data_IF_223942087158
#
_entry.id   IF_223942087158
#
_cell.length_a   1.000
_cell.length_b   1.000
_cell.length_c   1.000
_cell.angle_alpha   90.00
_cell.angle_beta   90.00
_cell.angle_gamma   90.00
#
_symmetry.space_group_name_H-M   'P 1'
#
loop_
_entity.id
_entity.type
_entity.pdbx_description
1 polymer ?
#
# COMPACT_ATOMS: atom_id res chain seq x y z
N UNK A 1 -11.85 24.74 9.96
CA UNK A 1 -11.25 25.01 11.40
C UNK A 1 -12.39 25.17 12.65
N UNK A 2 -12.39 23.86 13.18
CA UNK A 2 -13.04 23.93 14.40
C UNK A 2 -13.22 24.88 15.53
N UNK A 3 -11.76 25.82 15.70
CA UNK A 3 -11.94 26.68 16.17
C UNK A 3 -12.42 28.18 15.94
N UNK A 4 -12.16 28.36 14.33
CA UNK A 4 -12.94 29.64 13.83
C UNK A 4 -14.46 29.16 13.46
N UNK A 5 -15.15 28.12 13.10
CA UNK A 5 -16.34 27.82 13.02
C UNK A 5 -16.98 26.52 13.17
N UNK A 6 -16.93 26.22 15.28
CA UNK A 6 -17.40 25.22 15.46
C UNK A 6 -19.10 24.60 15.32
N UNK A 7 -19.29 25.83 15.39
CA UNK A 7 -20.95 25.51 15.28
C UNK A 7 -21.63 25.26 13.91
N UNK A 8 -20.55 25.26 12.52
CA UNK A 8 -20.54 25.23 11.23
C UNK A 8 -20.27 24.06 11.28
N UNK A 9 -19.09 23.46 11.83
CA UNK A 9 -18.49 21.95 11.85
C UNK A 9 -19.93 21.30 12.94
N UNK A 10 -20.03 21.47 13.82
CA UNK A 10 -21.14 20.84 14.53
C UNK A 10 -22.38 20.53 13.40
N UNK A 11 -22.97 21.48 13.07
CA UNK A 11 -24.08 21.42 12.44
C UNK A 11 -23.47 19.95 11.47
N UNK A 12 -22.32 20.08 10.81
CA UNK A 12 -21.98 19.06 9.52
C UNK A 12 -22.00 17.92 10.44
N UNK A 13 -21.50 17.82 11.60
CA UNK A 13 -21.42 16.64 12.03
C UNK A 13 -22.71 16.25 12.49
N UNK A 14 -23.66 16.36 13.39
CA UNK A 14 -24.82 16.37 13.37
C UNK A 14 -25.98 16.09 12.12
N UNK A 15 -25.63 16.16 11.00
CA UNK A 15 -26.06 15.79 9.99
C UNK A 15 -26.37 14.88 9.60
N UNK A 16 -24.47 14.22 9.42
CA UNK A 16 -24.01 12.88 9.25
C UNK A 16 -24.39 12.04 10.21
N UNK A 17 -24.62 12.28 11.84
CA UNK A 17 -24.68 11.21 12.76
C UNK A 17 -26.29 11.14 12.46
N UNK A 18 -27.14 12.09 12.28
CA UNK A 18 -28.72 11.72 12.18
C UNK A 18 -28.63 10.61 10.63
N UNK A 19 -28.15 10.84 9.92
CA UNK A 19 -28.11 10.33 8.49
C UNK A 19 -27.64 9.26 8.09
N UNK A 20 -27.01 8.81 9.23
CA UNK A 20 -26.76 7.29 9.85
C UNK A 20 -26.71 6.17 10.53
N UNK A 21 -26.63 7.37 11.93
CA UNK A 21 -27.22 6.24 13.35
C UNK A 21 -27.78 5.43 13.05
N UNK A 22 -28.99 4.87 12.18
CA UNK A 22 -29.79 3.97 12.21
C UNK A 22 -29.05 2.42 11.33
N UNK A 23 -27.20 2.35 10.46
CA UNK A 23 -26.60 1.68 10.16
C UNK A 23 -25.39 1.08 11.29
N UNK A 24 -25.23 -0.03 11.54
CA UNK A 24 -23.94 -0.84 12.11
C UNK A 24 -22.83 0.14 11.47
N UNK A 25 -22.37 1.05 12.40
CA UNK A 25 -21.01 1.47 12.04
C UNK A 25 -19.99 1.54 12.85
N UNK A 26 -18.81 1.97 12.96
CA UNK A 26 -17.60 2.14 13.34
C UNK A 26 -17.10 3.71 13.13
N UNK A 27 -17.63 4.44 14.01
CA UNK A 27 -17.62 6.04 14.32
C UNK A 27 -16.19 6.05 14.07
N UNK A 28 -15.83 7.40 13.72
CA UNK A 28 -14.71 7.50 13.64
C UNK A 28 -14.54 9.07 14.56
N UNK A 29 -14.13 9.22 15.51
CA UNK A 29 -13.97 10.63 16.67
C UNK A 29 -12.20 11.34 16.12
N UNK A 30 -12.61 12.77 17.07
CA UNK A 30 -11.45 13.54 16.56
C UNK A 30 -11.72 13.91 15.36
N UNK A 31 -10.53 14.65 14.68
CA UNK A 31 -10.04 15.44 14.02
C UNK A 31 -8.71 16.05 13.14
N UNK A 32 -8.62 15.89 11.49
CA UNK A 32 -7.42 16.36 11.19
C UNK A 32 -8.22 17.46 10.06
N UNK A 33 -6.59 18.28 9.56
CA UNK A 33 -7.23 18.50 8.31
C UNK A 33 -8.01 18.28 7.57
N UNK A 34 -8.24 19.11 6.10
CA UNK A 34 -8.75 18.64 5.04
C UNK A 34 -7.61 18.01 3.84
N UNK A 35 -8.02 16.73 3.13
CA UNK A 35 -6.95 16.00 2.34
C UNK A 35 -5.83 15.32 3.23
N UNK A 36 -6.02 14.76 4.21
CA UNK A 36 -4.75 14.11 4.90
C UNK A 36 -3.96 15.27 6.02
N UNK A 37 -4.18 16.53 5.54
CA UNK A 37 -3.02 17.75 6.25
C UNK A 37 -3.39 17.55 7.99
N UNK A 38 -2.27 18.66 8.54
CA UNK A 38 -2.47 18.52 9.78
C UNK A 38 -3.49 19.56 10.20
N UNK A 39 -4.21 19.20 11.85
CA UNK A 39 -4.48 19.79 12.52
C UNK A 39 -4.64 21.34 12.07
N UNK A 40 -5.95 22.74 11.83
CA UNK A 40 -5.85 23.61 11.00
C UNK A 40 -6.47 24.30 12.65
N UNK A 41 -5.67 25.56 12.67
CA UNK A 41 -5.89 26.01 13.99
C UNK A 41 -5.11 25.97 14.84
N UNK A 42 -5.18 25.58 16.45
CA UNK A 42 -4.30 24.77 16.97
C UNK A 42 -2.85 24.70 16.82
N UNK A 43 -1.74 25.63 17.51
CA UNK A 43 -0.16 25.57 16.77
C UNK A 43 0.56 25.03 17.86
N UNK A 44 0.43 24.70 19.37
CA UNK A 44 1.17 23.76 20.38
C UNK A 44 0.39 22.36 20.57
N UNK A 45 0.94 21.73 20.55
CA UNK A 45 0.61 20.81 21.46
C UNK A 45 -0.47 20.45 22.38
N UNK A 46 -0.34 21.48 23.53
CA UNK A 46 -1.31 21.53 24.96
C UNK A 46 -2.66 21.57 23.93
N UNK A 47 -2.46 22.88 23.18
CA UNK A 47 -3.79 23.62 22.28
C UNK A 47 -4.41 22.58 21.40
N UNK A 48 -3.69 21.55 20.59
CA UNK A 48 -4.21 20.37 20.14
C UNK A 48 -4.67 19.58 21.01
N UNK A 49 -4.09 19.11 22.11
CA UNK A 49 -4.96 17.96 22.99
C UNK A 49 -5.85 18.89 23.59
N UNK A 50 -6.15 19.97 24.16
CA UNK A 50 -7.92 20.45 24.53
C UNK A 50 -9.26 20.96 23.50
N UNK A 51 -8.18 21.22 22.36
CA UNK A 51 -9.30 20.83 20.75
C UNK A 51 -9.67 19.39 21.09
N UNK A 52 -9.06 18.57 20.71
CA UNK A 52 -9.41 17.24 20.59
C UNK A 52 -10.12 16.70 21.39
N UNK A 53 -10.39 17.10 23.11
CA UNK A 53 -10.90 16.74 23.72
C UNK A 53 -12.07 17.18 23.90
N UNK A 54 -12.01 18.09 23.21
CA UNK A 54 -13.39 19.09 23.42
C UNK A 54 -14.15 18.66 22.09
N UNK A 55 -13.48 18.13 20.97
CA UNK A 55 -14.28 17.44 19.93
C UNK A 55 -14.65 15.99 20.08
N UNK A 56 -14.47 15.58 21.08
CA UNK A 56 -14.67 14.14 21.47
C UNK A 56 -15.92 13.94 21.99
N UNK A 57 -16.20 15.05 22.78
CA UNK A 57 -17.16 15.65 24.06
C UNK A 57 -18.22 15.55 23.03
N UNK A 58 -18.00 16.48 21.76
CA UNK A 58 -18.97 17.31 21.25
C UNK A 58 -19.58 16.20 20.29
N UNK A 59 -18.65 15.75 19.60
CA UNK A 59 -18.99 14.28 18.68
C UNK A 59 -19.91 13.50 19.44
N UNK A 60 -19.51 13.05 21.11
CA UNK A 60 -20.73 11.81 21.37
C UNK A 60 -21.43 12.18 22.27
N UNK A 61 -21.39 13.86 22.35
CA UNK A 61 -23.26 14.03 22.49
C UNK A 61 -23.64 13.73 21.36
N UNK A 62 -23.66 14.45 20.31
CA UNK A 62 -24.28 14.40 19.03
C UNK A 62 -24.39 12.48 18.97
N UNK A 63 -23.69 11.69 18.94
CA UNK A 63 -23.99 10.28 18.91
C UNK A 63 -25.52 10.18 19.90
N UNK A 64 -25.02 10.56 21.33
CA UNK A 64 -25.89 10.25 22.19
C UNK A 64 -27.37 10.34 22.13
N UNK A 65 -27.93 11.68 21.62
CA UNK A 65 -28.83 12.28 21.16
C UNK A 65 -29.78 11.55 20.01
N UNK A 66 -28.62 10.80 19.30
CA UNK A 66 -28.88 10.16 17.82
C UNK A 66 -29.44 8.91 18.49
N UNK A 67 -28.71 8.25 19.33
CA UNK A 67 -29.18 6.77 20.00
C UNK A 67 -28.26 6.16 19.92
N UNK A 68 -27.07 6.05 19.30
CA UNK A 68 -25.71 6.01 18.82
C UNK A 68 -24.83 5.47 19.81
N UNK A 69 -25.45 6.15 21.05
CA UNK A 69 -23.80 6.19 22.30
C UNK A 69 -23.10 4.86 22.65
N UNK A 70 -23.60 4.09 22.08
CA UNK A 70 -23.07 2.50 22.84
C UNK A 70 -22.31 2.00 21.01
N UNK A 71 -22.82 2.63 20.07
CA UNK A 71 -22.38 2.31 18.58
C UNK A 71 -20.46 2.41 19.07
N UNK A 72 -19.73 1.12 18.24
CA UNK A 72 -18.24 0.92 18.40
C UNK A 72 -17.68 2.51 17.70
N UNK A 73 -16.80 3.06 18.56
CA UNK A 73 -16.26 4.36 18.42
C UNK A 73 -14.32 3.89 18.47
N UNK A 74 -14.12 4.66 17.22
CA UNK A 74 -12.31 4.74 16.54
C UNK A 74 -11.65 6.10 17.15
N UNK A 75 -10.81 6.15 17.39
CA UNK A 75 -9.92 6.81 17.58
C UNK A 75 -8.56 6.76 17.00
N UNK A 76 -7.88 7.37 15.57
CA UNK A 76 -6.49 7.22 14.86
C UNK A 76 -5.14 8.22 15.12
N UNK A 77 -4.38 7.85 15.86
CA UNK A 77 -3.02 8.59 16.10
C UNK A 77 -2.63 8.68 15.35
N UNK A 78 -2.52 9.13 13.71
CA UNK A 78 -1.87 9.14 12.54
C UNK A 78 -0.89 10.15 12.60
N UNK A 79 0.03 9.92 11.59
CA UNK A 79 0.87 11.23 11.95
C UNK A 79 1.47 11.75 13.01
N UNK A 80 1.02 13.43 12.50
CA UNK A 80 1.32 13.98 13.93
C UNK A 80 0.57 14.25 15.49
N UNK A 81 -0.77 13.41 15.25
CA UNK A 81 -1.61 13.02 16.16
C UNK A 81 -0.70 12.14 17.29
N UNK A 82 -0.11 10.93 16.19
CA UNK A 82 0.74 10.50 17.66
C UNK A 82 1.43 11.00 19.15
N UNK A 83 1.87 12.14 18.05
CA UNK A 83 2.64 12.87 19.22
C UNK A 83 1.97 14.23 20.23
N UNK A 84 0.49 14.23 19.90
CA UNK A 84 -0.84 14.72 21.00
C UNK A 84 -1.01 13.71 21.64
N UNK A 85 -1.22 12.23 20.99
CA UNK A 85 -1.84 11.17 21.89
C UNK A 85 -0.32 10.78 23.12
N UNK A 86 1.09 10.71 22.32
CA UNK A 86 1.54 10.46 23.65
C UNK A 86 2.49 11.78 24.90
N UNK A 87 1.70 13.24 24.48
CA UNK A 87 1.73 13.96 25.42
C UNK A 87 0.55 14.30 26.31
N UNK A 88 -0.35 12.71 26.64
CA UNK A 88 -1.20 12.69 27.51
C UNK A 88 -2.50 13.21 27.19
N UNK A 89 -2.80 12.90 25.67
CA UNK A 89 -4.70 13.33 25.23
C UNK A 89 -5.36 12.33 25.75
N UNK A 90 -6.51 12.52 26.23
CA UNK A 90 -7.16 11.56 27.48
C UNK A 90 -8.57 11.36 26.20
N UNK A 91 -8.11 10.32 25.97
CA UNK A 91 -9.25 9.56 24.83
C UNK A 91 -10.33 8.42 25.47
N UNK A 92 -11.59 8.61 25.68
CA UNK A 92 -12.55 8.16 26.42
C UNK A 92 -12.16 6.56 26.34
N UNK A 93 -12.08 5.63 27.19
CA UNK A 93 -11.76 4.32 27.56
C UNK A 93 -12.03 3.36 26.61
N UNK A 94 -13.82 3.53 26.44
CA UNK A 94 -14.22 2.69 25.10
C UNK A 94 -13.84 2.61 23.65
N UNK A 95 -13.64 3.88 23.53
CA UNK A 95 -13.16 4.12 22.63
C UNK A 95 -11.97 3.13 21.99
N UNK A 96 -12.00 2.96 20.53
CA UNK A 96 -10.63 1.92 20.50
C UNK A 96 -9.89 2.23 19.99
N UNK A 97 -8.54 2.43 20.21
CA UNK A 97 -7.06 2.92 19.65
C UNK A 97 -6.72 2.69 18.37
N UNK A 98 -7.32 2.50 17.10
CA UNK A 98 -6.43 2.32 15.84
C UNK A 98 -5.41 2.92 15.59
N UNK A 99 -4.40 2.04 15.91
CA UNK A 99 -2.35 2.29 15.45
C UNK A 99 -2.08 2.01 14.06
N UNK A 100 -1.97 3.14 13.69
CA UNK A 100 -1.05 3.34 11.95
C UNK A 100 -0.06 2.44 11.90
N UNK A 101 0.58 2.30 10.67
CA UNK A 101 2.00 1.55 10.18
C UNK A 101 2.64 3.26 9.71
N UNK A 102 3.56 2.61 8.99
CA UNK A 102 4.25 4.23 8.84
C UNK A 102 4.00 4.23 7.27
N UNK A 103 3.00 3.72 6.81
CA UNK A 103 2.62 3.70 5.35
C UNK A 103 3.19 2.78 4.52
N UNK A 104 4.37 2.02 4.83
CA UNK A 104 5.21 0.95 4.24
C UNK A 104 4.69 -0.22 4.61
N UNK A 105 4.28 -0.38 6.28
CA UNK A 105 3.95 -1.81 6.52
C UNK A 105 4.30 -1.72 7.76
N UNK A 106 4.96 -1.42 8.05
CA UNK A 106 5.85 -1.24 9.75
C UNK A 106 5.16 -0.44 10.68
N UNK A 107 4.68 -1.24 11.67
CA UNK A 107 3.62 -0.41 12.65
C UNK A 107 4.20 0.46 13.44
N UNK A 108 3.35 1.61 13.61
CA UNK A 108 4.43 2.57 14.43
C UNK A 108 4.24 2.51 16.07
N UNK A 109 3.30 1.31 16.61
CA UNK A 109 3.08 1.87 18.06
C UNK A 109 2.28 0.10 18.16
N UNK A 110 2.69 -0.54 19.49
CA UNK A 110 2.34 -1.20 19.96
C UNK A 110 1.42 -1.08 20.97
N UNK A 111 0.61 -1.31 21.60
CA UNK A 111 -0.20 -0.99 22.48
C UNK A 111 0.82 -1.93 24.09
N UNK A 112 0.53 -1.15 24.97
CA UNK A 112 1.56 -0.68 25.97
C UNK A 112 0.67 -1.57 27.00
N UNK A 113 1.19 -1.64 28.34
CA UNK A 113 -0.06 -2.19 29.61
C UNK A 113 -1.28 -1.68 29.78
N UNK A 114 -0.96 -0.13 29.91
CA UNK A 114 -2.25 0.36 30.01
C UNK A 114 -3.01 0.82 29.17
N UNK A 115 -2.52 0.61 27.87
CA UNK A 115 -3.48 0.60 26.36
C UNK A 115 -4.01 -0.65 26.26
N UNK A 116 -3.42 -2.25 26.64
CA UNK A 116 -4.68 -3.18 26.62
C UNK A 116 -5.49 -3.43 27.83
N UNK A 117 -5.31 -2.64 28.84
CA UNK A 117 -6.21 -2.60 29.85
C UNK A 117 -7.85 -1.76 29.62
N UNK A 118 -7.44 -1.23 27.91
CA UNK A 118 -8.68 -0.09 28.40
C UNK A 118 -9.40 -1.09 27.61
N UNK A 119 -10.78 -0.51 27.86
CA UNK A 119 -12.07 -1.47 27.18
C UNK A 119 -12.53 -1.14 26.00
N UNK A 120 -12.12 -0.10 25.21
CA UNK A 120 -12.40 -0.04 23.71
C UNK A 120 -10.97 -0.82 23.26
N UNK A 121 -10.26 -1.32 23.65
CA UNK A 121 -9.00 -1.81 23.05
C UNK A 121 -8.34 -1.60 22.08
N UNK A 122 -7.47 -1.97 21.20
CA UNK A 122 -6.65 -1.53 20.02
C UNK A 122 -6.89 -2.72 18.61
N UNK A 123 -6.58 -1.44 17.80
CA UNK A 123 -7.10 -1.80 16.09
C UNK A 123 -5.84 -1.39 15.45
N UNK A 124 -5.67 -1.98 14.09
CA UNK A 124 -4.42 -1.59 13.48
C UNK A 124 -4.91 -0.87 11.87
N UNK A 125 -4.78 0.00 11.51
CA UNK A 125 -4.46 0.34 10.27
C UNK A 125 -3.22 0.35 9.32
N UNK A 126 -3.69 -0.44 8.27
CA UNK A 126 -2.01 -1.09 7.52
C UNK A 126 -2.17 -0.81 6.36
N UNK A 127 -0.97 -0.60 5.48
CA UNK A 127 -0.88 0.17 3.59
C UNK A 127 -0.62 -1.59 2.88
N UNK A 128 -1.50 -1.64 2.03
CA UNK A 128 -1.09 -2.29 0.91
C UNK A 128 -0.70 -1.67 0.11
N UNK A 129 -1.34 -0.49 -0.64
CA UNK A 129 -1.03 0.43 -1.34
C UNK A 129 -0.80 2.23 -0.56
N UNK A 130 -0.03 3.00 -1.14
CA UNK A 130 -0.18 4.15 -0.24
C UNK A 130 0.10 5.38 -1.46
N UNK A 131 -1.04 6.89 -1.37
CA UNK A 131 -0.49 7.71 -2.00
C UNK A 131 0.10 9.16 -0.80
N UNK A 132 1.20 9.17 -1.14
CA UNK A 132 1.65 10.14 -0.21
C UNK A 132 3.46 9.74 -0.21
N UNK A 133 3.91 10.72 0.85
CA UNK A 133 5.37 11.20 0.84
C UNK A 133 6.35 9.57 1.29
N UNK A 134 7.37 9.23 1.24
CA UNK A 134 8.39 10.18 0.47
C UNK A 134 7.88 10.18 -1.51
N UNK A 135 7.76 8.75 -1.82
CA UNK A 135 7.16 8.09 -2.72
C UNK A 135 6.05 7.34 -2.28
N UNK A 136 5.15 7.54 -3.46
CA UNK A 136 3.84 6.61 -3.64
C UNK A 136 3.88 5.26 -4.05
N UNK A 137 3.46 4.71 -4.15
CA UNK A 137 3.48 2.74 -4.63
C UNK A 137 2.00 2.51 -4.78
N UNK A 138 1.53 2.88 -6.05
CA UNK A 138 0.25 2.86 -6.33
C UNK A 138 0.16 1.52 -7.68
N UNK A 139 0.74 1.17 -8.47
CA UNK A 139 1.11 0.47 -9.36
C UNK A 139 0.93 -1.06 -9.39
N UNK A 140 1.51 -1.50 -8.52
CA UNK A 140 1.70 -2.72 -8.45
C UNK A 140 1.58 -3.45 -6.92
N UNK A 141 1.29 -4.89 -6.51
CA UNK A 141 1.27 -5.00 -5.40
C UNK A 141 2.78 -5.49 -4.84
N UNK A 142 3.47 -4.92 -3.82
CA UNK A 142 4.93 -5.55 -3.79
C UNK A 142 4.77 -5.89 -2.54
N UNK A 143 4.03 -5.34 -1.81
CA UNK A 143 4.11 -5.68 0.09
C UNK A 143 4.39 -7.55 0.01
N UNK A 144 4.87 -8.01 0.62
CA UNK A 144 5.44 -9.65 0.59
C UNK A 144 4.20 -10.02 2.30
N UNK A 145 3.55 -11.13 1.64
CA UNK A 145 2.67 -11.49 2.94
C UNK A 145 3.54 -11.74 4.20
N UNK A 146 5.01 -11.84 3.91
CA UNK A 146 5.94 -12.25 5.40
C UNK A 146 5.39 -10.78 6.29
N UNK A 147 5.87 -9.94 5.45
CA UNK A 147 6.08 -8.30 6.16
C UNK A 147 4.66 -8.65 6.67
N UNK A 148 3.53 -8.67 5.96
CA UNK A 148 2.13 -8.75 6.75
C UNK A 148 2.25 -9.86 7.55
N UNK A 149 2.41 -10.83 7.31
CA UNK A 149 2.88 -11.45 9.01
C UNK A 149 3.44 -11.76 10.31
N UNK A 150 3.85 -10.95 10.04
CA UNK A 150 5.16 -10.18 11.07
C UNK A 150 4.58 -9.10 11.74
N UNK A 151 4.04 -7.84 10.90
CA UNK A 151 3.57 -6.79 11.71
C UNK A 151 2.35 -7.36 12.70
N UNK A 152 1.43 -7.94 11.77
CA UNK A 152 0.08 -7.91 12.00
C UNK A 152 0.14 -9.03 13.39
N UNK A 153 1.29 -10.25 13.42
CA UNK A 153 1.45 -10.73 13.99
C UNK A 153 1.46 -10.30 15.84
N UNK A 154 3.06 -9.31 15.82
CA UNK A 154 3.03 -8.38 16.61
C UNK A 154 1.82 -7.87 16.98
N UNK A 155 1.30 -6.93 16.30
CA UNK A 155 -0.11 -6.44 16.39
C UNK A 155 -0.47 -7.14 17.53
N UNK A 156 -0.98 -8.50 17.01
CA UNK A 156 -1.96 -9.47 17.92
C UNK A 156 -1.49 -10.06 18.79
N UNK A 157 -0.44 -10.05 19.37
CA UNK A 157 0.39 -10.73 20.55
C UNK A 157 0.67 -9.58 21.57
N UNK A 158 0.66 -7.96 21.08
CA UNK A 158 0.54 -6.76 21.43
C UNK A 158 -0.84 -6.38 22.32
N UNK A 159 -1.90 -6.97 21.70
CA UNK A 159 -3.14 -7.19 22.18
C UNK A 159 -4.20 -6.52 21.19
N UNK A 160 -3.71 -5.87 20.26
CA UNK A 160 -4.55 -4.91 18.84
C UNK A 160 -5.30 -5.96 18.31
N UNK A 161 -6.50 -6.29 18.81
CA UNK A 161 -7.77 -7.42 18.56
C UNK A 161 -8.74 -7.09 18.12
N UNK A 162 -9.12 -5.92 18.33
CA UNK A 162 -10.12 -5.06 18.06
C UNK A 162 -10.70 -5.14 16.08
N UNK A 163 -10.09 -4.01 15.70
CA UNK A 163 -10.51 -3.69 14.17
C UNK A 163 -9.45 -3.50 13.93
N UNK A 164 -9.03 -4.35 12.07
CA UNK A 164 -7.89 -4.26 11.39
C UNK A 164 -8.31 -3.91 9.93
N UNK A 165 -8.18 -2.48 9.91
CA UNK A 165 -8.72 -2.32 8.12
C UNK A 165 -6.71 -2.17 7.08
N UNK A 166 -7.08 -2.56 6.22
CA UNK A 166 -5.96 -2.50 5.56
C UNK A 166 -6.38 -1.18 3.94
N UNK A 167 -5.99 -0.73 3.87
CA UNK A 167 -5.55 0.17 2.54
C UNK A 167 -5.29 -0.92 1.57
N UNK A 168 -6.51 -0.55 0.89
CA UNK A 168 -5.74 -1.85 -0.60
C UNK A 168 -5.62 -1.18 -1.74
N UNK A 169 -5.95 0.31 -1.61
CA UNK A 169 -5.83 1.47 -3.18
C UNK A 169 -7.26 1.17 -4.22
N UNK A 170 -6.74 0.68 -5.02
CA UNK A 170 -8.15 0.55 -5.91
C UNK A 170 -8.57 -1.70 -5.95
N UNK A 171 -7.77 -2.06 -4.94
CA UNK A 171 -8.06 -3.50 -4.64
C UNK A 171 -7.36 -4.10 -5.86
N UNK A 172 -7.24 -4.07 -7.18
CA UNK A 172 -6.47 -4.70 -7.67
C UNK A 172 -5.02 -3.53 -8.07
N UNK A 173 -3.68 -4.75 -8.12
CA UNK A 173 -3.71 -6.04 -7.77
C UNK A 173 -3.06 -6.66 -6.58
N UNK A 174 -4.02 -6.06 -5.22
CA UNK A 174 -3.25 -6.58 -4.56
C UNK A 174 -4.44 -7.32 -3.44
N UNK A 175 -4.48 -8.86 -4.18
CA UNK A 175 -5.51 -9.98 -4.26
C UNK A 175 -4.92 -11.21 -3.18
N UNK A 176 -3.56 -11.63 -3.64
CA UNK A 176 -2.81 -11.84 -2.84
C UNK A 176 -2.54 -11.47 -1.55
N UNK A 177 -2.21 -10.14 -1.31
CA UNK A 177 -1.97 -9.53 -0.26
C UNK A 177 -3.39 -8.90 0.85
N UNK A 178 -4.28 -8.65 -0.11
CA UNK A 178 -5.89 -8.19 0.75
C UNK A 178 -6.33 -9.84 1.77
N UNK A 179 -6.45 -10.56 1.08
CA UNK A 179 -6.79 -12.37 1.14
C UNK A 179 -5.91 -12.20 2.26
N UNK A 180 -4.78 -12.73 2.25
CA UNK A 180 -3.63 -13.40 3.23
C UNK A 180 -4.31 -12.03 4.22
N UNK A 181 -3.87 -10.83 4.31
CA UNK A 181 -4.36 -9.95 5.36
C UNK A 181 -5.73 -10.48 6.10
N UNK A 182 -6.77 -10.33 5.28
CA UNK A 182 -8.28 -10.92 5.60
C UNK A 182 -8.15 -12.38 6.48
N UNK A 183 -7.52 -13.07 5.59
CA UNK A 183 -7.14 -14.64 6.49
C UNK A 183 -6.62 -14.45 8.06
N UNK A 184 -5.93 -13.93 7.73
CA UNK A 184 -4.73 -13.90 8.74
C UNK A 184 -5.49 -13.39 10.16
N UNK A 185 -6.49 -11.93 10.06
CA UNK A 185 -7.54 -11.32 10.79
C UNK A 185 -8.45 -11.92 11.45
N UNK A 186 -9.15 -13.35 10.74
CA UNK A 186 -9.83 -14.30 10.41
C UNK A 186 -9.50 -15.01 11.43
N UNK A 187 -8.75 -15.30 11.39
CA UNK A 187 -7.44 -17.04 12.77
C UNK A 187 -6.42 -16.98 12.64
N UNK A 188 -5.60 -15.86 13.22
CA UNK A 188 -4.62 -15.23 13.68
C UNK A 188 -3.70 -16.58 13.68
N UNK A 189 -3.43 -17.33 14.92
CA UNK A 189 -3.12 -18.44 15.58
C UNK A 189 -2.76 -19.20 14.33
N UNK A 190 -3.95 -19.86 13.39
CA UNK A 190 -4.25 -20.95 12.21
C UNK A 190 -3.36 -20.28 11.21
N UNK A 191 -3.62 -19.25 10.62
CA UNK A 191 -2.57 -18.67 9.82
C UNK A 191 -1.28 -18.70 10.20
N UNK A 192 -0.55 -17.67 11.26
CA UNK A 192 0.40 -17.73 12.03
C UNK A 192 0.96 -19.38 12.00
N UNK A 193 0.52 -20.08 11.90
CA UNK A 193 1.27 -21.55 12.34
C UNK A 193 1.55 -22.27 11.08
N UNK A 194 0.65 -21.69 9.23
CA UNK A 194 1.25 -22.47 8.67
C UNK A 194 2.46 -21.04 7.92
N UNK A 195 3.37 -22.06 7.68
CA UNK A 195 4.19 -21.40 6.68
C UNK A 195 4.23 -19.84 6.01
N UNK A 196 4.38 -18.87 5.62
CA UNK A 196 4.03 -18.26 4.34
C UNK A 196 3.87 -18.59 3.23
N UNK A 197 5.05 -19.55 2.80
CA UNK A 197 5.12 -20.02 1.46
C UNK A 197 4.16 -21.13 0.96
N UNK A 198 3.85 -21.89 1.99
CA UNK A 198 2.91 -22.60 1.98
C UNK A 198 1.15 -22.04 1.96
N UNK A 199 0.81 -21.25 2.12
CA UNK A 199 -0.17 -20.06 2.11
C UNK A 199 -0.15 -19.55 0.61
N UNK A 200 0.73 -19.14 0.33
CA UNK A 200 1.05 -19.13 -0.90
C UNK A 200 0.82 -20.04 -2.57
N UNK A 201 1.06 -21.24 -2.07
CA UNK A 201 0.80 -22.57 -2.49
C UNK A 201 -0.44 -22.53 -2.55
N UNK A 202 -1.32 -22.86 -1.60
CA UNK A 202 -2.66 -23.02 -1.54
C UNK A 202 -3.27 -21.87 -2.16
N UNK A 203 -2.98 -20.51 -2.25
CA UNK A 203 -4.02 -19.29 -2.56
C UNK A 203 -3.78 -19.65 -3.88
N UNK A 204 -2.31 -20.18 -4.50
CA UNK A 204 -2.51 -20.11 -6.20
C UNK A 204 -3.30 -21.39 -6.76
N UNK A 205 -3.06 -22.31 -5.68
CA UNK A 205 -3.95 -23.90 -6.64
C UNK A 205 -5.19 -23.36 -6.28
N UNK A 206 -5.70 -22.82 -5.78
CA UNK A 206 -7.28 -21.95 -5.58
C UNK A 206 -7.10 -21.45 -6.87
N UNK A 207 -7.09 -19.95 -6.76
CA UNK A 207 -7.02 -18.86 -7.51
C UNK A 207 -6.35 -18.82 -9.44
N UNK A 208 -5.61 -19.17 -9.23
CA UNK A 208 -4.84 -19.66 -11.15
C UNK A 208 -5.24 -21.22 -11.23
N UNK A 209 -4.04 -22.14 -10.67
CA UNK A 209 -3.81 -23.11 -11.21
C UNK A 209 -3.41 -24.50 -10.57
N UNK A 210 -3.94 -25.20 -9.79
CA UNK A 210 -3.47 -25.73 -8.96
C UNK A 210 -2.21 -26.83 -9.05
N UNK A 211 -2.18 -27.55 -10.94
CA UNK A 211 -1.36 -28.23 -11.27
C UNK A 211 -0.03 -27.64 -11.12
N UNK A 212 0.28 -26.29 -11.14
CA UNK A 212 1.25 -25.49 -11.05
C UNK A 212 1.27 -24.90 -10.07
N UNK A 213 0.95 -24.86 -9.04
CA UNK A 213 0.88 -23.86 -7.83
C UNK A 213 2.14 -24.26 -7.41
N UNK A 214 3.13 -24.91 -7.22
CA UNK A 214 4.50 -25.00 -6.77
C UNK A 214 5.54 -24.02 -7.70
N UNK A 215 5.10 -23.86 -8.69
CA UNK A 215 6.18 -23.21 -9.59
C UNK A 215 5.32 -22.05 -9.62
N UNK A 216 4.48 -21.04 -9.74
CA UNK A 216 3.80 -19.65 -9.53
C UNK A 216 3.85 -19.42 -7.94
N UNK A 217 3.83 -20.35 -7.38
CA UNK A 217 4.53 -19.70 -5.80
C UNK A 217 5.99 -19.69 -6.03
N UNK A 218 6.75 -20.35 -6.59
CA UNK A 218 8.46 -19.83 -6.64
C UNK A 218 8.15 -18.63 -7.63
N UNK A 219 7.55 -18.23 -8.50
CA UNK A 219 7.76 -16.93 -9.03
C UNK A 219 7.11 -16.06 -7.91
N UNK A 220 5.98 -15.77 -7.79
CA UNK A 220 5.25 -15.27 -6.65
C UNK A 220 6.60 -14.77 -5.25
N UNK A 221 7.25 -15.60 -4.68
CA UNK A 221 8.17 -15.41 -3.84
C UNK A 221 9.27 -14.54 -4.67
N UNK A 222 10.05 -14.79 -5.95
CA UNK A 222 10.66 -13.71 -6.17
C UNK A 222 10.28 -12.50 -6.61
N UNK A 223 9.32 -12.46 -7.33
CA UNK A 223 8.74 -11.64 -7.51
C UNK A 223 8.61 -10.48 -6.10
N UNK A 224 8.02 -10.67 -5.14
CA UNK A 224 8.02 -9.91 -3.53
C UNK A 224 9.67 -9.73 -3.71
N UNK A 225 10.39 -10.42 -3.34
CA UNK A 225 11.40 -10.21 -2.99
C UNK A 225 12.79 -10.00 -3.38
N UNK A 226 12.19 -9.26 -4.99
CA UNK A 226 12.93 -8.91 -6.10
C UNK A 226 12.33 -7.05 -5.87
N UNK A 227 11.46 -6.88 -5.59
CA UNK A 227 10.30 -5.48 -5.60
C UNK A 227 10.44 -5.35 -4.23
N UNK A 228 10.11 -5.98 -3.23
CA UNK A 228 10.35 -5.33 -1.43
C UNK A 228 11.63 -4.59 -2.03
N UNK A 229 13.14 -5.43 -2.16
CA UNK A 229 14.34 -4.53 -2.13
C UNK A 229 13.83 -2.67 -2.56
N UNK A 230 13.36 -2.68 -3.54
CA UNK A 230 12.91 -1.72 -4.36
C UNK A 230 11.36 -1.36 -4.70
N UNK A 231 10.48 -1.05 -5.03
CA UNK A 231 9.61 -1.02 -5.53
C UNK A 231 9.49 -0.25 -7.58
N UNK A 232 8.55 -0.78 -8.47
CA UNK A 232 9.16 -0.25 -9.34
C UNK A 232 9.05 1.37 -9.54
N UNK A 233 7.99 1.78 -8.79
CA UNK A 233 7.67 3.13 -8.39
C UNK A 233 8.78 4.05 -8.04
N UNK A 234 9.42 3.24 -7.15
CA UNK A 234 10.95 4.10 -6.23
C UNK A 234 12.10 3.93 -6.61
N UNK A 235 12.17 3.43 -8.13
CA UNK A 235 13.23 2.97 -9.20
C UNK A 235 14.41 4.81 -9.28
N UNK A 236 13.42 5.81 -9.15
CA UNK A 236 14.64 6.83 -9.15
C UNK A 236 15.53 7.24 -7.67
N UNK A 237 16.50 7.55 -7.84
CA UNK A 237 17.09 7.58 -6.28
C UNK A 237 17.15 9.19 -5.97
N UNK A 238 15.86 9.72 -6.45
CA UNK A 238 15.85 10.98 -5.95
C UNK A 238 14.49 11.54 -5.36
N UNK A 239 14.08 12.19 -4.90
CA UNK A 239 12.42 12.85 -4.58
C UNK A 239 12.32 13.75 -5.95
N UNK A 240 10.41 13.60 -6.10
CA UNK A 240 10.81 14.75 -7.05
C UNK A 240 11.04 16.29 -7.26
N UNK A 241 10.85 16.62 -5.79
CA UNK A 241 11.43 17.91 -5.70
C UNK A 241 13.30 18.11 -5.49
N UNK A 242 13.55 17.40 -5.50
CA UNK A 242 15.31 16.65 -5.40
C UNK A 242 16.38 16.69 -6.75
N UNK A 243 17.72 17.81 -6.95
CA UNK A 243 18.13 16.91 -8.41
C UNK A 243 18.34 15.66 -8.39
N UNK A 244 17.79 15.48 -10.06
CA UNK A 244 18.13 13.96 -10.43
C UNK A 244 19.33 13.43 -9.56
N UNK A 245 19.75 11.98 -9.50
CA UNK A 245 20.53 11.38 -9.04
C UNK A 245 20.80 10.29 -9.46
N UNK A 246 21.09 9.73 -10.08
CA UNK A 246 21.62 8.12 -10.15
C UNK A 246 21.78 7.41 -9.46
N UNK A 247 21.30 5.92 -9.36
CA UNK A 247 21.50 5.10 -8.31
C UNK A 247 22.81 4.90 -7.79
N UNK A 248 23.16 4.25 -6.76
CA UNK A 248 24.42 3.86 -5.82
C UNK A 248 25.04 2.90 -6.77
N UNK A 249 23.91 1.62 -6.89
CA UNK A 249 24.33 0.42 -7.70
C UNK A 249 25.32 0.87 -8.92
N UNK A 250 26.42 -0.20 -9.29
CA UNK A 250 27.34 -0.29 -10.15
C UNK A 250 26.37 -0.89 -11.41
N UNK A 251 26.94 -0.71 -12.53
CA UNK A 251 26.35 -1.39 -13.85
C UNK A 251 26.30 -2.74 -13.83
N UNK A 252 27.45 -3.51 -13.17
CA UNK A 252 27.31 -4.91 -12.94
C UNK A 252 26.38 -5.17 -11.51
N UNK A 253 25.97 -4.74 -10.52
CA UNK A 253 24.88 -4.82 -9.74
C UNK A 253 23.32 -4.59 -9.98
N UNK A 254 23.57 -3.38 -10.60
CA UNK A 254 22.40 -3.42 -11.62
C UNK A 254 22.15 -4.78 -12.65
N UNK A 255 22.83 -5.57 -13.41
CA UNK A 255 22.85 -5.95 -14.10
C UNK A 255 22.78 -8.10 -13.40
N UNK A 256 23.09 -7.89 -12.36
CA UNK A 256 22.83 -8.70 -11.82
C UNK A 256 21.33 -8.62 -11.07
N UNK A 257 20.72 -7.74 -10.83
CA UNK A 257 19.01 -7.42 -10.32
C UNK A 257 18.46 -7.90 -11.95
N UNK A 258 18.71 -6.84 -13.26
CA UNK A 258 18.03 -7.55 -14.46
C UNK A 258 18.12 -9.27 -14.43
N UNK A 259 18.97 -9.37 -14.19
CA UNK A 259 19.72 -10.92 -14.72
C UNK A 259 18.32 -12.14 -14.02
N UNK A 260 17.94 -11.54 -12.83
CA UNK A 260 16.94 -12.03 -11.42
C UNK A 260 15.87 -12.14 -12.16
N UNK A 261 15.34 -10.80 -12.56
CA UNK A 261 13.97 -10.79 -13.38
C UNK A 261 14.13 -11.10 -14.82
N UNK A 262 15.01 -11.27 -15.20
CA UNK A 262 14.86 -12.19 -16.56
C UNK A 262 14.82 -13.76 -15.95
N UNK A 263 15.47 -14.36 -14.90
CA UNK A 263 15.03 -15.44 -14.66
C UNK A 263 13.95 -15.78 -13.71
N UNK A 264 13.16 -15.10 -13.74
CA UNK A 264 11.67 -14.85 -12.93
C UNK A 264 11.02 -14.89 -14.03
N UNK A 265 10.93 -14.04 -15.29
CA UNK A 265 10.36 -13.97 -16.24
C UNK A 265 10.73 -15.82 -17.09
N UNK A 266 11.75 -15.95 -17.38
CA UNK A 266 12.04 -17.49 -17.93
C UNK A 266 11.14 -18.29 -17.13
N UNK A 267 11.16 -18.25 -15.98
CA UNK A 267 9.90 -19.32 -15.11
C UNK A 267 8.90 -19.05 -15.32
N UNK A 268 8.54 -17.82 -15.56
CA UNK A 268 7.05 -18.02 -15.86
C UNK A 268 6.44 -18.13 -17.40
N UNK A 269 7.51 -18.14 -18.39
CA UNK A 269 7.07 -18.11 -19.74
C UNK A 269 7.30 -20.03 -19.60
N UNK A 270 7.75 -20.99 -18.87
CA UNK A 270 7.80 -22.22 -18.77
C UNK A 270 6.35 -22.87 -18.60
N UNK A 271 5.52 -21.81 -17.48
CA UNK A 271 4.03 -22.61 -16.91
C UNK A 271 3.30 -22.02 -17.54
N UNK A 272 3.28 -20.72 -18.44
CA UNK A 272 2.16 -20.24 -19.06
C UNK A 272 1.76 -20.93 -20.09
N UNK A 273 2.26 -21.96 -20.96
CA UNK A 273 1.57 -22.51 -22.15
C UNK A 273 0.69 -23.74 -21.20
N UNK A 274 0.85 -24.22 -19.99
CA UNK A 274 0.71 -25.18 -19.26
C UNK A 274 -0.76 -24.42 -18.56
N UNK A 275 -1.22 -23.58 -18.45
CA UNK A 275 -2.64 -22.71 -18.55
C UNK A 275 -3.71 -23.06 -19.41
N UNK A 276 -4.92 -24.09 -18.50
CA UNK A 276 -6.26 -23.89 -19.16
C UNK A 276 -6.58 -22.82 -20.12
N UNK A 277 -7.24 -22.70 -20.62
CA UNK A 277 -7.56 -21.58 -21.84
C UNK A 277 -8.71 -20.73 -20.58
N UNK A 278 -10.02 -21.70 -19.75
CA UNK A 278 -10.85 -21.05 -19.23
C UNK A 278 -9.76 -19.94 -17.67
N UNK A 279 -8.72 -20.09 -17.08
CA UNK A 279 -7.57 -19.86 -16.69
C UNK A 279 -6.45 -18.50 -17.03
N UNK A 280 -6.56 -18.28 -18.00
CA UNK A 280 -5.45 -17.85 -18.43
C UNK A 280 -5.67 -16.21 -18.25
N UNK A 281 -7.10 -15.67 -18.38
CA UNK A 281 -7.42 -13.96 -17.72
C UNK A 281 -7.29 -14.44 -16.35
N UNK A 282 -7.37 -14.85 -15.50
CA UNK A 282 -7.22 -15.01 -14.03
C UNK A 282 -5.27 -14.91 -13.98
N UNK A 283 -4.41 -15.80 -14.29
CA UNK A 283 -3.50 -16.42 -14.51
C UNK A 283 -2.15 -14.37 -15.00
N UNK A 284 -2.87 -14.27 -16.36
CA UNK A 284 -2.25 -12.64 -16.61
C UNK A 284 -2.88 -11.82 -15.50
N UNK A 285 -3.63 -11.65 -14.97
CA UNK A 285 -4.53 -10.35 -13.99
C UNK A 285 -2.83 -10.40 -12.67
N UNK A 286 -2.80 -11.93 -12.14
CA UNK A 286 -2.65 -12.32 -10.87
C UNK A 286 -1.27 -12.38 -10.98
N UNK A 287 -0.65 -12.66 -12.68
CA UNK A 287 1.02 -13.41 -12.20
C UNK A 287 1.23 -12.67 -13.51
N UNK A 288 1.17 -12.96 -14.84
CA UNK A 288 1.77 -12.43 -15.55
C UNK A 288 1.94 -10.93 -16.09
N UNK A 289 1.11 -10.08 -15.75
CA UNK A 289 1.03 -8.92 -15.74
C UNK A 289 1.99 -8.21 -14.52
N UNK A 290 2.15 -8.45 -13.06
CA UNK A 290 2.73 -8.00 -12.45
C UNK A 290 4.48 -8.44 -12.68
N UNK A 291 4.48 -9.45 -12.92
CA UNK A 291 5.76 -10.23 -13.33
C UNK A 291 6.59 -9.33 -14.40
N UNK A 292 6.16 -9.24 -15.30
CA UNK A 292 6.71 -8.76 -16.55
C UNK A 292 6.62 -7.15 -16.40
N UNK A 293 5.58 -6.90 -16.31
CA UNK A 293 5.69 -5.26 -15.78
C UNK A 293 6.53 -4.34 -14.90
N UNK A 294 6.81 -5.72 -13.94
CA UNK A 294 7.76 -5.22 -12.87
C UNK A 294 9.10 -5.12 -13.73
N UNK A 295 9.34 -6.47 -14.25
CA UNK A 295 10.64 -6.75 -14.64
C UNK A 295 11.01 -5.73 -16.15
N UNK A 296 9.93 -5.15 -16.91
CA UNK A 296 10.05 -4.41 -17.55
C UNK A 296 10.40 -3.01 -17.07
N UNK A 297 10.31 -2.44 -16.09
CA UNK A 297 10.10 -1.18 -15.58
C UNK A 297 12.00 -1.28 -15.09
N UNK A 298 12.30 -2.37 -14.15
CA UNK A 298 13.63 -2.33 -13.77
C UNK A 298 14.34 -1.88 -15.00
N UNK A 299 14.33 -3.04 -16.57
CA UNK A 299 14.71 -2.80 -17.35
C UNK A 299 15.14 -1.38 -18.01
N UNK A 300 13.91 -1.25 -18.05
CA UNK A 300 13.67 0.23 -18.74
C UNK A 300 14.86 1.32 -17.93
N UNK A 301 14.92 1.60 -16.28
CA UNK A 301 15.17 2.25 -15.38
C UNK A 301 16.93 2.07 -15.65
N UNK A 302 17.03 0.92 -14.86
CA UNK A 302 18.45 0.47 -14.84
C UNK A 302 19.19 0.71 -16.41
N UNK A 303 18.80 0.29 -17.57
CA UNK A 303 19.18 0.81 -18.92
C UNK A 303 19.57 1.64 -19.21
N UNK A 304 18.99 2.59 -18.95
CA UNK A 304 19.00 4.26 -18.88
C UNK A 304 20.03 4.80 -17.97
N UNK A 305 20.26 4.42 -16.75
CA UNK A 305 21.01 4.57 -16.10
C UNK A 305 22.92 4.19 -16.82
N UNK A 306 22.28 2.98 -17.31
CA UNK A 306 23.80 2.13 -17.99
C UNK A 306 24.13 2.90 -19.25
N UNK A 307 22.93 3.79 -20.16
CA UNK A 307 23.65 4.58 -21.14
C UNK A 307 24.18 5.76 -20.37
N UNK A 308 23.78 6.32 -19.45
CA UNK A 308 24.18 7.36 -19.39
C UNK A 308 25.25 7.60 -18.69
N UNK A 309 25.52 6.66 -18.28
CA UNK A 309 27.17 6.25 -17.69
C UNK A 309 28.29 5.92 -18.56
N UNK A 310 27.76 5.41 -19.57
CA UNK A 310 28.66 4.82 -20.57
C UNK A 310 28.94 5.50 -22.20
N UNK A 311 28.03 6.31 -22.14
CA UNK A 311 28.19 7.62 -23.47
C UNK A 311 29.37 7.84 -24.16
N UNK A 312 30.10 8.40 -22.84
CA UNK A 312 31.20 9.31 -23.13
C UNK A 312 32.79 7.88 -22.68
N UNK A 313 32.41 7.10 -22.53
CA UNK A 313 33.74 5.98 -22.39
C UNK A 313 33.24 4.24 -23.44
N UNK A 314 32.24 4.33 -24.12
CA UNK A 314 31.46 3.01 -24.91
C UNK A 314 30.43 3.31 -25.26
N UNK A 315 30.28 3.96 -26.30
CA UNK A 315 29.28 4.42 -27.09
C UNK A 315 28.49 3.53 -27.56
N UNK A 316 29.07 2.20 -27.94
CA UNK A 316 28.39 1.00 -28.96
C UNK A 316 27.66 0.03 -27.22
N UNK A 317 27.79 0.02 -26.88
CA UNK A 317 27.27 -0.23 -25.41
C UNK A 317 26.08 0.80 -24.48
N UNK A 318 26.91 2.11 -24.66
CA UNK A 318 25.57 2.72 -24.18
C UNK A 318 24.16 2.78 -24.96
N UNK A 319 24.62 2.53 -26.60
CA UNK A 319 23.54 2.80 -27.47
C UNK A 319 23.01 1.65 -27.47
N UNK A 320 23.46 0.57 -27.25
CA UNK A 320 22.49 -0.51 -26.57
C UNK A 320 21.64 -0.41 -25.45
N UNK A 321 22.28 0.08 -24.72
CA UNK A 321 21.67 0.15 -23.44
C UNK A 321 20.43 0.66 -23.30
N UNK A 322 20.41 2.09 -24.40
CA UNK A 322 19.35 3.11 -24.73
C UNK A 322 18.40 2.00 -25.50
N UNK A 323 18.56 1.45 -26.62
CA UNK A 323 17.93 0.54 -27.21
C UNK A 323 16.64 -0.32 -26.45
N UNK A 324 17.32 -0.87 -25.27
CA UNK A 324 16.67 -2.01 -24.36
C UNK A 324 15.68 -1.28 -23.45
N UNK A 325 16.21 0.37 -22.66
CA UNK A 325 15.11 1.09 -22.31
C UNK A 325 13.94 1.28 -23.15
N UNK A 326 14.35 1.59 -24.23
CA UNK A 326 13.12 2.15 -25.43
C UNK A 326 12.12 0.70 -25.05
N UNK A 327 12.55 -0.45 -25.62
CA UNK A 327 12.17 -1.81 -25.85
C UNK A 327 10.76 -1.81 -24.56
N UNK A 328 11.95 -1.94 -23.35
CA UNK A 328 11.19 -1.59 -21.71
C UNK A 328 9.69 -1.20 -21.69
N UNK A 329 10.22 0.30 -21.97
CA UNK A 329 9.25 1.30 -22.09
C UNK A 329 8.11 0.80 -23.25
N UNK A 330 8.15 0.56 -24.15
CA UNK A 330 7.10 -0.37 -25.10
C UNK A 330 6.04 -1.45 -24.72
N UNK A 331 7.18 -1.96 -24.20
CA UNK A 331 6.65 -3.05 -23.73
C UNK A 331 5.70 -2.99 -22.27
N UNK A 332 5.87 -2.10 -21.21
CA UNK A 332 4.83 -1.57 -20.46
C UNK A 332 3.74 -0.95 -20.75
N UNK A 333 3.99 -0.49 -21.95
CA UNK A 333 2.75 0.19 -22.99
C UNK A 333 1.88 -0.76 -23.18
N UNK A 334 2.38 -2.05 -23.82
CA UNK A 334 1.24 -2.87 -24.50
C UNK A 334 1.07 -3.78 -22.94
N UNK A 335 1.50 -4.21 -22.18
CA UNK A 335 1.08 -4.95 -21.34
C UNK A 335 0.30 -4.07 -20.69
N UNK A 336 0.13 -2.95 -19.97
CA UNK A 336 -0.78 -2.05 -19.56
C UNK A 336 -2.22 -1.87 -20.81
N UNK A 337 -2.03 -1.51 -21.95
CA UNK A 337 -3.09 -1.56 -23.02
C UNK A 337 -3.64 -2.81 -22.90
N UNK A 338 -3.05 -4.03 -23.14
CA UNK A 338 -4.09 -5.67 -22.98
C UNK A 338 -4.64 -5.77 -22.15
N UNK A 339 -3.70 -5.06 -20.67
CA UNK A 339 -4.69 -5.76 -19.27
C UNK A 339 -5.87 -4.64 -19.44
N UNK A 340 -6.04 -3.06 -19.70
CA UNK A 340 -7.04 -2.48 -19.65
C UNK A 340 -8.33 -2.52 -21.04
N UNK A 341 -7.30 -2.80 -21.95
CA UNK A 341 -8.28 -2.96 -23.46
C UNK A 341 -9.19 -4.44 -23.77
N UNK A 342 -8.62 -5.67 -23.57
CA UNK A 342 -8.35 -6.85 -23.98
C UNK A 342 -8.66 -7.52 -23.23
N UNK A 343 -8.12 -7.83 -22.34
CA UNK A 343 -8.00 -9.01 -21.04
C UNK A 343 -9.72 -8.90 -20.71
N UNK A 344 -10.18 -10.59 -20.45
CA UNK A 344 -11.19 -10.57 -20.25
C UNK A 344 -12.12 -9.81 -20.48
N UNK A 345 -12.36 -9.57 -22.35
CA UNK A 345 -12.91 -8.45 -22.75
C UNK A 345 -13.24 -7.22 -22.57
N UNK A 346 -11.68 -6.43 -22.09
CA UNK A 346 -11.63 -5.15 -21.17
C UNK A 346 -12.14 -4.68 -19.95
N UNK A 347 -13.08 -6.02 -19.26
CA UNK A 347 -14.26 -5.88 -18.07
C UNK A 347 -13.04 -5.42 -17.31
N UNK A 348 -11.69 -4.68 -17.25
CA UNK A 348 -10.69 -4.04 -15.90
C UNK A 348 -10.45 -2.87 -16.91
N UNK A 349 -10.74 -1.93 -17.80
CA UNK A 349 -10.34 -0.85 -18.42
C UNK A 349 -10.46 0.37 -17.22
N UNK A 350 -9.32 0.53 -17.43
CA UNK A 350 -8.47 1.85 -16.08
C UNK A 350 -8.27 1.09 -14.90
N UNK A 351 -8.11 0.19 -14.74
CA UNK A 351 -7.74 -0.69 -13.54
C UNK A 351 -6.37 -0.48 -13.56
N UNK A 352 -5.56 -0.17 -14.72
CA UNK A 352 -4.22 -0.91 -14.30
C UNK A 352 -3.52 0.65 -15.20
N UNK A 353 -2.83 1.79 -14.26
CA UNK A 353 -1.68 2.58 -14.73
C UNK A 353 -0.21 2.34 -13.86
N UNK A 354 0.38 2.76 -14.94
CA UNK A 354 2.06 3.15 -14.32
C UNK A 354 2.44 4.46 -13.32
N UNK A 355 1.32 5.20 -13.74
CA UNK A 355 0.96 6.05 -12.93
C UNK A 355 -0.31 7.02 -13.12
N UNK A 356 -1.10 7.48 -12.22
CA UNK A 356 -2.66 7.99 -12.69
C UNK A 356 -2.41 9.09 -13.07
N UNK A 357 -3.66 9.27 -14.06
CA UNK A 357 -3.48 10.67 -15.01
C UNK A 357 -4.07 11.91 -14.57
N UNK A 358 -4.09 12.33 -13.08
CA UNK A 358 -5.00 13.05 -12.59
C UNK A 358 -3.83 14.47 -11.95
N UNK A 359 -2.91 14.44 -12.38
CA UNK A 359 -1.57 16.00 -12.13
C UNK A 359 -1.81 15.70 -10.38
N UNK A 360 -2.18 15.44 -9.85
CA UNK A 360 -2.18 16.03 -8.72
C UNK A 360 -1.71 15.26 -7.46
N UNK A 361 -0.87 15.87 -6.36
CA UNK A 361 0.23 15.10 -5.23
C UNK A 361 1.21 15.19 -5.75
N UNK A 362 1.36 15.49 -7.03
CA UNK A 362 3.10 15.17 -8.07
C UNK A 362 4.28 15.77 -6.73
N UNK A 363 4.15 16.13 -5.63
CA UNK A 363 4.98 15.52 -4.80
C UNK A 363 6.07 14.76 -4.34
N UNK A 364 5.09 13.42 -4.53
CA UNK A 364 4.87 12.01 -3.80
C UNK A 364 5.25 11.10 -5.11
N UNK A 365 4.75 11.66 -6.78
CA UNK A 365 4.90 11.08 -7.56
C UNK A 365 6.00 10.40 -8.67
N UNK A 366 6.25 9.21 -9.12
CA UNK A 366 7.38 9.18 -9.95
C UNK A 366 7.86 10.16 -10.74
N UNK A 367 8.53 10.74 -11.61
CA UNK A 367 9.05 11.60 -12.13
C UNK A 367 9.11 10.92 -13.39
N UNK A 368 8.60 11.50 -14.64
CA UNK A 368 8.20 10.39 -16.11
C UNK A 368 10.26 10.30 -16.30
N UNK A 369 10.26 8.71 -16.50
CA UNK A 369 11.34 8.27 -16.48
C UNK A 369 11.95 9.27 -18.60
N UNK A 370 13.25 9.65 -18.02
CA UNK A 370 13.65 10.46 -19.21
C UNK A 370 14.05 9.25 -20.25
N UNK A 371 13.92 8.97 -21.24
CA UNK A 371 14.65 7.98 -21.80
C UNK A 371 15.78 8.36 -22.58
N UNK A 372 17.00 7.86 -22.95
CA UNK A 372 18.53 8.08 -23.95
C UNK A 372 18.10 8.38 -25.69
N UNK A 373 18.47 9.30 -26.22
CA UNK A 373 18.27 10.27 -27.78
C UNK A 373 18.14 8.89 -28.62
#
# INVERSE_FOLDING_TARGET
DYLKNPDGVRRYWDARVRSNARYESIWTLGMRGIHDSGMVGPKTVEERRATLERIFADQRAMLARAGAADAPQVFTPYKEVLDVYRAGLKVPDDVTLMWPDDNFGYIRHFPDAAERARKGGSGVYYHLSYLGAPLSYLWLSTTPPALIREEMGRAWDAGARQVWVANVGDLKPAELATDYFLSLAWAVDKVRAKPVDKFVDDWVAENVDAAQAPAIAGILRDYHRLNFARRPEHLQWNLPVDKYRQSPLTIGEADARLAAFAAMEAALAKVEPAIPAERRDAFYELLAYPVRASAAANRRFFSAEAHDRLRDSDLAEATRRGRIAHEADSEIDRLTTYYNRELAGGKWRGIMAVEPADGQWRSYRQTPVILPP
#
